data_IF_413481135280
#
_entry.id   IF_413481135280
#
_cell.length_a   1.000
_cell.length_b   1.000
_cell.length_c   1.000
_cell.angle_alpha   90.00
_cell.angle_beta   90.00
_cell.angle_gamma   90.00
#
_symmetry.space_group_name_H-M   'P 1'
#
loop_
_entity.id
_entity.type
_entity.pdbx_description
1 polymer ?
#
# COMPACT_ATOMS: atom_id res chain seq x y z
N UNK A 1 -1.46 -29.88 -47.46
CA UNK A 1 0.46 -30.86 -47.72
C UNK A 1 0.75 -29.75 -48.34
N UNK A 2 1.88 -29.43 -47.79
CA UNK A 2 3.26 -28.69 -48.26
C UNK A 2 4.56 -28.97 -46.88
N UNK A 3 5.53 -29.49 -47.38
CA UNK A 3 6.61 -29.66 -46.15
C UNK A 3 7.21 -28.50 -47.05
N UNK A 4 8.25 -28.07 -46.18
CA UNK A 4 9.24 -26.84 -45.55
C UNK A 4 10.18 -27.23 -44.47
N UNK A 5 11.31 -27.40 -44.59
CA UNK A 5 12.04 -28.38 -43.68
C UNK A 5 13.41 -27.58 -43.05
N UNK A 6 13.09 -26.98 -42.11
CA UNK A 6 14.95 -26.69 -41.00
C UNK A 6 15.95 -26.06 -41.68
N UNK A 7 16.06 -25.28 -40.49
CA UNK A 7 17.67 -24.64 -40.90
C UNK A 7 17.56 -24.38 -38.74
N UNK A 8 18.43 -24.93 -38.66
CA UNK A 8 18.87 -24.74 -36.94
C UNK A 8 19.55 -23.70 -37.31
N UNK A 9 19.70 -22.67 -36.19
CA UNK A 9 21.22 -21.72 -35.88
C UNK A 9 20.64 -21.37 -34.55
N UNK A 10 21.52 -22.21 -33.40
CA UNK A 10 21.63 -21.86 -32.09
C UNK A 10 22.49 -20.58 -32.03
N UNK A 11 22.09 -19.38 -31.88
CA UNK A 11 23.00 -18.36 -31.54
C UNK A 11 23.14 -18.27 -29.90
N UNK A 12 23.78 -18.37 -29.22
CA UNK A 12 24.04 -17.86 -27.35
C UNK A 12 24.57 -16.35 -27.44
N UNK A 13 23.65 -15.72 -27.13
CA UNK A 13 24.45 -14.52 -26.85
C UNK A 13 24.00 -13.69 -25.64
N UNK A 14 24.67 -13.44 -24.60
CA UNK A 14 24.66 -12.59 -23.24
C UNK A 14 23.16 -12.16 -22.73
N UNK A 15 23.88 -12.46 -21.55
CA UNK A 15 23.25 -11.91 -20.30
C UNK A 15 23.93 -10.53 -20.12
N UNK A 16 22.60 -9.42 -19.77
CA UNK A 16 23.05 -8.18 -18.76
C UNK A 16 21.96 -7.78 -18.15
N UNK A 17 21.23 -8.03 -16.90
CA UNK A 17 20.54 -6.86 -16.78
C UNK A 17 20.35 -5.24 -17.14
N UNK A 18 18.47 -5.30 -17.11
CA UNK A 18 18.22 -4.34 -17.86
C UNK A 18 17.97 -3.19 -16.22
N UNK A 19 19.26 -2.54 -16.14
CA UNK A 19 19.57 -1.39 -14.46
C UNK A 19 18.02 -0.28 -15.13
N UNK A 20 17.51 -0.13 -14.58
CA UNK A 20 16.27 1.27 -14.78
C UNK A 20 17.31 2.27 -14.08
N UNK A 21 17.25 3.27 -15.30
CA UNK A 21 17.72 4.23 -15.21
C UNK A 21 17.47 5.14 -14.65
N UNK A 22 18.19 5.67 -12.84
CA UNK A 22 17.70 6.64 -12.52
C UNK A 22 18.07 8.00 -12.95
N UNK A 23 16.87 8.70 -13.07
CA UNK A 23 16.99 10.15 -13.98
C UNK A 23 17.12 10.95 -12.30
N UNK A 24 18.95 11.38 -12.74
CA UNK A 24 19.67 11.99 -12.01
C UNK A 24 18.75 13.90 -12.69
N UNK A 25 18.18 14.46 -11.70
CA UNK A 25 17.57 15.91 -11.94
C UNK A 25 19.10 16.28 -11.61
N UNK A 26 19.80 17.47 -12.82
CA UNK A 26 20.50 18.07 -12.72
C UNK A 26 19.65 19.28 -12.50
N UNK A 27 20.03 20.07 -11.32
CA UNK A 27 19.37 21.08 -10.56
C UNK A 27 20.56 22.17 -11.24
N UNK A 28 20.35 22.77 -12.27
CA UNK A 28 21.29 24.28 -12.42
C UNK A 28 21.12 25.10 -11.29
N UNK A 29 22.53 25.48 -10.99
CA UNK A 29 22.96 26.13 -9.62
C UNK A 29 22.20 27.87 -9.99
N UNK A 30 21.02 27.65 -9.80
CA UNK A 30 20.53 28.86 -9.57
C UNK A 30 21.09 29.40 -8.06
N UNK A 31 21.83 30.14 -7.41
CA UNK A 31 22.09 30.86 -6.32
C UNK A 31 21.33 31.18 -5.74
N UNK A 32 20.26 30.16 -4.56
CA UNK A 32 19.29 30.99 -3.66
C UNK A 32 19.75 30.56 -2.54
N UNK A 33 19.95 30.85 -1.54
CA UNK A 33 20.52 30.16 -0.08
C UNK A 33 19.40 29.79 0.71
N UNK A 34 18.83 28.17 0.50
CA UNK A 34 18.33 27.46 0.93
C UNK A 34 18.56 26.98 1.98
N UNK A 35 19.10 27.23 3.42
CA UNK A 35 19.46 26.57 4.10
C UNK A 35 17.69 25.78 4.70
N UNK A 36 17.91 24.91 3.82
CA UNK A 36 16.74 23.20 3.89
C UNK A 36 17.05 22.44 3.90
N UNK A 37 17.53 22.29 5.19
CA UNK A 37 18.14 20.84 5.70
C UNK A 37 16.70 19.73 5.50
N UNK A 38 17.00 19.10 4.33
CA UNK A 38 15.86 18.26 4.18
C UNK A 38 15.94 17.05 5.05
N UNK A 39 15.49 16.89 5.82
CA UNK A 39 14.95 16.04 7.07
C UNK A 39 14.57 15.06 6.49
N UNK A 40 15.79 14.00 6.58
CA UNK A 40 15.13 12.62 5.73
C UNK A 40 14.00 12.22 6.64
N UNK A 41 12.97 11.99 5.86
CA UNK A 41 12.01 11.51 5.36
C UNK A 41 11.52 9.88 6.25
N UNK A 42 11.95 9.15 7.27
CA UNK A 42 11.93 8.27 7.94
C UNK A 42 10.88 7.15 7.46
N UNK A 43 10.86 6.61 6.02
CA UNK A 43 9.27 6.17 5.88
C UNK A 43 9.74 4.39 6.98
N UNK A 44 8.45 4.11 7.91
CA UNK A 44 8.68 2.92 8.75
C UNK A 44 8.14 1.87 7.63
N UNK A 45 9.49 1.26 7.86
CA UNK A 45 8.90 -0.27 6.50
C UNK A 45 7.65 -1.02 7.00
N UNK A 46 6.99 -1.76 6.29
CA UNK A 46 5.67 -2.44 6.37
C UNK A 46 6.07 -3.62 6.63
N UNK A 47 6.63 -4.48 7.70
CA UNK A 47 6.86 -6.16 7.84
C UNK A 47 6.00 -6.87 8.92
N UNK A 48 5.92 -7.55 8.92
CA UNK A 48 5.40 -8.45 9.91
C UNK A 48 4.80 -9.62 9.05
N UNK A 49 3.95 -10.66 9.78
CA UNK A 49 2.61 -11.75 9.35
C UNK A 49 1.70 -11.24 8.78
N UNK A 50 0.49 -11.37 7.85
CA UNK A 50 -0.46 -10.90 7.36
C UNK A 50 -1.33 -10.76 9.04
N UNK A 51 -1.30 -11.64 9.91
CA UNK A 51 -2.10 -11.25 11.00
C UNK A 51 -1.78 -10.15 11.98
N UNK A 52 -0.35 -9.86 11.90
CA UNK A 52 0.22 -8.56 12.32
C UNK A 52 -0.31 -7.44 11.52
N UNK A 53 0.07 -7.50 10.38
CA UNK A 53 -0.54 -6.85 9.78
C UNK A 53 -2.33 -6.08 9.78
N UNK A 54 -2.61 -6.65 10.29
CA UNK A 54 -4.01 -6.88 10.32
C UNK A 54 -4.91 -5.97 11.09
N UNK A 55 -3.60 -6.17 12.94
CA UNK A 55 -3.89 -5.79 13.72
C UNK A 55 -2.84 -3.91 13.64
N UNK A 56 -1.97 -3.89 12.44
CA UNK A 56 -1.42 -2.75 12.61
C UNK A 56 -2.68 -2.03 11.97
N UNK A 57 -3.37 -2.13 10.77
CA UNK A 57 -4.15 -1.58 9.83
C UNK A 57 -5.42 -1.27 11.10
N UNK A 58 -5.78 -2.08 11.91
CA UNK A 58 -7.13 -1.59 12.51
C UNK A 58 -6.30 -0.91 13.92
N UNK A 59 -5.89 -0.91 14.15
CA UNK A 59 -4.76 0.05 15.09
C UNK A 59 -4.64 1.60 14.39
N UNK A 60 -4.77 1.63 13.30
CA UNK A 60 -4.57 2.82 12.52
C UNK A 60 -6.01 3.85 12.25
N UNK A 61 -6.83 2.24 11.73
CA UNK A 61 -8.16 2.76 11.22
C UNK A 61 -8.94 3.53 12.61
N UNK A 62 -8.56 3.17 13.85
CA UNK A 62 -9.46 3.25 15.19
C UNK A 62 -8.95 5.03 15.27
N UNK A 63 -8.01 5.85 14.58
CA UNK A 63 -7.38 6.94 14.91
C UNK A 63 -8.38 7.50 14.25
N UNK A 64 -8.76 7.47 13.27
CA UNK A 64 -9.50 8.36 11.57
C UNK A 64 -10.38 9.03 12.31
N UNK A 65 -11.61 8.14 12.90
CA UNK A 65 -12.61 9.18 13.42
C UNK A 65 -12.17 10.14 14.47
N UNK A 66 -11.84 10.27 15.00
CA UNK A 66 -11.09 11.38 16.05
C UNK A 66 -10.26 12.35 14.67
N UNK A 67 -9.34 11.72 14.32
CA UNK A 67 -8.41 12.72 13.25
C UNK A 67 -9.48 13.70 12.16
N UNK A 68 -10.48 12.52 11.45
CA UNK A 68 -11.36 13.38 11.26
C UNK A 68 -12.33 14.81 11.68
N UNK A 69 -12.77 14.55 13.06
CA UNK A 69 -13.32 15.29 13.60
C UNK A 69 -12.70 16.68 13.48
N UNK A 70 -11.16 16.43 14.28
CA UNK A 70 -10.32 17.52 14.83
C UNK A 70 -9.09 17.93 13.77
N UNK A 71 -9.53 17.60 12.37
CA UNK A 71 -8.47 18.09 11.17
C UNK A 71 -7.07 17.90 11.55
N UNK A 72 -6.99 16.06 11.84
CA UNK A 72 -5.69 15.97 12.08
C UNK A 72 -4.83 15.47 11.05
N UNK A 73 -4.04 14.32 11.16
CA UNK A 73 -3.37 13.56 10.36
C UNK A 73 -4.70 12.21 9.57
N UNK A 74 -5.32 12.05 9.11
CA UNK A 74 -6.33 11.23 8.82
C UNK A 74 -5.50 10.93 7.21
N UNK A 75 -5.33 11.69 6.44
CA UNK A 75 -4.70 11.68 5.15
C UNK A 75 -3.58 10.75 5.57
N UNK A 76 -2.65 10.96 6.22
CA UNK A 76 -1.51 10.18 6.46
C UNK A 76 -1.70 8.97 7.02
N UNK A 77 -2.48 8.99 7.83
CA UNK A 77 -3.09 7.45 8.39
C UNK A 77 -3.90 6.46 7.84
N UNK A 78 -4.68 7.06 6.50
CA UNK A 78 -5.34 6.50 5.45
C UNK A 78 -4.50 5.91 4.57
N UNK A 79 -3.46 6.68 4.41
CA UNK A 79 -2.23 6.21 3.45
C UNK A 79 -1.61 4.55 4.50
N UNK A 80 -1.06 5.11 4.96
CA UNK A 80 -0.38 4.00 5.95
C UNK A 80 -1.30 2.68 5.65
N UNK A 81 -2.52 2.85 5.95
CA UNK A 81 -4.02 1.71 6.37
C UNK A 81 -3.87 0.89 4.85
N UNK A 82 -3.75 1.81 3.93
CA UNK A 82 -3.98 1.56 2.17
C UNK A 82 -2.33 1.07 1.51
N UNK A 83 -1.08 1.33 2.32
CA UNK A 83 -0.15 0.89 2.04
C UNK A 83 0.11 -0.60 2.70
N UNK A 84 -0.39 -0.93 4.09
CA UNK A 84 -0.16 -2.18 4.68
C UNK A 84 -1.52 -3.33 3.79
N UNK A 85 -2.41 -3.18 3.71
CA UNK A 85 -2.96 -3.70 2.71
C UNK A 85 -2.48 -4.27 1.80
N UNK A 86 -2.27 -3.35 0.60
CA UNK A 86 -1.52 -3.77 -0.29
C UNK A 86 -0.17 -4.65 -0.23
N UNK A 87 0.33 -4.71 0.97
CA UNK A 87 0.66 -5.85 1.69
C UNK A 87 0.32 -7.20 1.66
N UNK A 88 -0.70 -6.90 2.63
CA UNK A 88 -1.51 -8.07 3.40
C UNK A 88 -2.34 -8.97 1.70
N UNK A 89 -2.74 -7.78 1.16
CA UNK A 89 -3.78 -8.63 0.55
C UNK A 89 -3.69 -9.82 -0.52
N UNK A 90 -2.13 -9.84 -1.13
CA UNK A 90 -1.78 -11.69 -1.57
C UNK A 90 -1.94 -12.59 -1.05
N UNK A 91 -2.23 -12.35 0.70
CA UNK A 91 -1.78 -13.63 1.44
C UNK A 91 -3.22 -13.59 1.62
N UNK A 92 -3.89 -12.65 1.81
CA UNK A 92 -5.33 -12.83 2.37
C UNK A 92 -6.21 -13.55 1.18
N UNK A 93 -5.84 -12.86 0.24
CA UNK A 93 -6.55 -13.53 -1.02
C UNK A 93 -6.02 -14.90 -1.25
N UNK A 94 -5.43 -15.28 -0.94
CA UNK A 94 -4.69 -16.75 -1.39
C UNK A 94 -5.94 -17.54 -0.13
N UNK A 95 -5.51 -17.10 1.03
CA UNK A 95 -6.49 -18.08 2.13
C UNK A 95 -7.64 -18.17 2.06
N UNK A 96 -8.40 -16.84 2.22
CA UNK A 96 -9.68 -16.42 2.05
C UNK A 96 -9.55 -15.42 0.97
N UNK A 97 -10.43 -15.50 -0.45
CA UNK A 97 -11.29 -14.36 -1.41
C UNK A 97 -12.22 -13.55 -1.33
N UNK A 98 -13.10 -14.40 -0.32
CA UNK A 98 -14.47 -13.25 0.08
C UNK A 98 -13.88 -13.02 1.48
N UNK A 99 -12.95 -12.87 2.25
CA UNK A 99 -12.17 -11.76 3.52
C UNK A 99 -11.29 -11.11 2.82
N UNK A 100 -10.92 -11.33 2.08
CA UNK A 100 -10.09 -10.26 1.27
C UNK A 100 -11.18 -9.08 0.56
N UNK A 101 -12.43 -9.46 -0.17
CA UNK A 101 -13.28 -8.64 -0.83
C UNK A 101 -13.95 -7.84 0.48
N UNK A 102 -13.96 -8.44 1.01
CA UNK A 102 -15.01 -7.52 2.59
C UNK A 102 -13.72 -6.53 3.13
N UNK A 103 -12.60 -7.49 3.44
CA UNK A 103 -11.20 -6.20 3.88
C UNK A 103 -11.55 -4.65 3.24
N UNK A 104 -11.17 -5.39 1.90
CA UNK A 104 -11.10 -4.50 0.41
C UNK A 104 -12.03 -3.84 0.77
N UNK A 105 -13.62 -3.59 0.65
CA UNK A 105 -14.61 -3.25 0.86
C UNK A 105 -14.42 -1.92 2.05
N UNK A 106 -13.46 -2.84 3.27
CA UNK A 106 -13.87 -1.83 4.36
C UNK A 106 -12.82 -0.65 4.59
N UNK A 107 -11.42 -1.10 3.69
CA UNK A 107 -10.48 -0.08 3.17
C UNK A 107 -10.86 0.91 2.55
N UNK A 108 -12.46 0.85 1.69
CA UNK A 108 -12.57 1.90 0.70
C UNK A 108 -13.58 3.16 1.29
N UNK A 109 -14.12 2.32 2.46
CA UNK A 109 -15.04 2.86 3.57
C UNK A 109 -14.72 3.98 4.11
N UNK A 110 -13.24 3.63 4.79
CA UNK A 110 -12.49 4.04 5.97
C UNK A 110 -11.76 5.33 4.42
N UNK A 111 -11.72 5.03 3.23
CA UNK A 111 -11.22 6.15 1.96
C UNK A 111 -11.99 7.11 1.58
N UNK A 112 -13.41 6.76 1.56
CA UNK A 112 -14.67 7.41 1.72
C UNK A 112 -14.83 8.31 3.09
N UNK A 113 -14.87 8.19 4.23
CA UNK A 113 -14.49 8.77 5.21
C UNK A 113 -14.21 9.52 5.40
N UNK A 114 -12.85 9.49 5.28
CA UNK A 114 -11.82 10.93 4.75
C UNK A 114 -12.39 11.67 3.86
N UNK A 115 -11.97 11.28 2.54
CA UNK A 115 -12.78 12.15 1.73
C UNK A 115 -14.15 12.97 1.88
N UNK A 116 -14.55 12.50 2.59
CA UNK A 116 -16.26 13.29 2.84
C UNK A 116 -15.97 13.95 3.98
N UNK A 117 -15.11 13.81 5.01
CA UNK A 117 -15.11 14.03 6.54
C UNK A 117 -16.26 13.61 7.76
N UNK A 118 -16.56 12.29 7.31
CA UNK A 118 -17.38 11.51 8.23
C UNK A 118 -16.74 10.76 8.78
N UNK A 119 -16.40 11.16 10.05
CA UNK A 119 -16.38 10.31 11.64
C UNK A 119 -17.16 9.08 11.83
N UNK A 120 -17.88 9.17 11.37
CA UNK A 120 -18.94 7.99 11.93
C UNK A 120 -18.40 6.79 10.48
N UNK A 121 -18.26 7.18 9.98
CA UNK A 121 -18.40 6.62 8.90
C UNK A 121 -16.67 5.63 8.84
N UNK A 122 -16.18 6.19 9.50
CA UNK A 122 -14.16 6.18 9.58
C UNK A 122 -14.69 4.80 10.77
N UNK A 123 -15.52 5.57 12.22
CA UNK A 123 -15.70 4.28 12.84
C UNK A 123 -16.02 2.65 12.61
N UNK A 124 -17.10 2.90 11.88
CA UNK A 124 -18.00 2.24 11.42
C UNK A 124 -16.68 1.07 10.85
N UNK A 125 -16.17 1.76 9.89
CA UNK A 125 -14.94 0.86 9.24
C UNK A 125 -14.12 0.60 10.28
N UNK A 126 -13.69 0.83 11.20
CA UNK A 126 -12.86 0.17 12.35
C UNK A 126 -13.48 -0.95 12.70
N UNK A 127 -14.79 -0.46 13.29
CA UNK A 127 -15.28 -2.00 13.86
C UNK A 127 -15.75 -3.07 13.25
N UNK A 128 -15.94 -2.90 11.76
CA UNK A 128 -15.83 -4.06 10.79
C UNK A 128 -14.28 -4.77 10.39
N UNK A 129 -12.78 -4.11 10.55
CA UNK A 129 -12.16 -4.48 10.21
C UNK A 129 -11.13 -5.27 11.59
N UNK A 130 -11.88 -4.57 12.33
CA UNK A 130 -12.03 -5.85 13.82
C UNK A 130 -12.20 -6.89 13.93
N UNK A 131 -13.41 -7.29 13.42
CA UNK A 131 -14.54 -8.05 13.22
C UNK A 131 -13.67 -9.36 12.03
N UNK A 132 -13.30 -8.63 11.28
CA UNK A 132 -12.22 -9.81 9.51
C UNK A 132 -11.13 -9.99 10.32
N UNK A 133 -10.27 -9.10 10.95
CA UNK A 133 -9.09 -9.29 11.43
C UNK A 133 -9.24 -10.64 13.00
N UNK A 134 -9.91 -10.24 13.28
CA UNK A 134 -10.56 -11.87 14.59
C UNK A 134 -11.34 -12.88 13.28
N UNK A 135 -11.58 -12.97 12.25
CA UNK A 135 -12.20 -14.04 11.69
C UNK A 135 -10.63 -14.73 11.12
N UNK A 136 -9.39 -14.01 10.21
CA UNK A 136 -8.75 -14.06 9.43
C UNK A 136 -7.57 -15.28 10.90
N UNK A 137 -8.01 -14.56 12.05
CA UNK A 137 -6.78 -15.18 13.12
C UNK A 137 -7.64 -16.29 13.54
N UNK A 138 -8.74 -16.61 13.67
CA UNK A 138 -9.12 -18.07 13.63
C UNK A 138 -8.86 -19.59 13.36
#
# INVERSE_FOLDING_TARGET
MTRGALAAGILAVGLTVASCAETVVELDESTGNIDGTLAPTTTIPIVGTTAELLDEMATSMSRLSAQIADDGDERATLSRIEDIWAVALPAVENDDPNLATDIDTTVEMARTAVVRIRPADADKAFQLLVGLAEIYNS
#
